data_IF_791611149769
#
_entry.id   IF_791611149769
#
_cell.length_a   1.000
_cell.length_b   1.000
_cell.length_c   1.000
_cell.angle_alpha   90.00
_cell.angle_beta   90.00
_cell.angle_gamma   90.00
#
_symmetry.space_group_name_H-M   'P 1'
#
loop_
_entity.id
_entity.type
_entity.pdbx_description
1 polymer ?
#
# COMPACT_ATOMS: atom_id res chain seq x y z
N UNK A 1 -26.23 9.08 3.33
CA UNK A 1 -24.97 9.39 3.47
C UNK A 1 -24.79 10.68 2.72
N UNK A 2 -24.10 11.67 3.60
CA UNK A 2 -24.40 12.48 2.49
C UNK A 2 -23.27 13.27 2.00
N UNK A 3 -23.03 12.85 0.69
CA UNK A 3 -21.63 12.96 0.01
C UNK A 3 -21.29 14.29 0.11
N UNK A 4 -20.59 14.74 0.68
CA UNK A 4 -19.68 16.45 1.08
C UNK A 4 -19.04 16.54 -0.32
N UNK A 5 -19.44 17.67 -1.05
CA UNK A 5 -18.88 17.69 -2.48
C UNK A 5 -17.55 17.55 -2.05
N UNK A 6 -16.60 16.94 -2.52
CA UNK A 6 -15.11 17.19 -3.18
C UNK A 6 -15.16 18.83 -3.10
N UNK A 7 -14.79 19.65 -2.36
CA UNK A 7 -14.38 21.03 -2.00
C UNK A 7 -13.23 21.16 -2.85
N UNK A 8 -13.13 21.61 -4.18
CA UNK A 8 -11.62 21.64 -4.34
C UNK A 8 -10.54 22.91 -3.65
N UNK A 9 -9.46 21.76 -3.01
CA UNK A 9 -8.67 22.39 -1.61
C UNK A 9 -8.22 23.93 -1.70
N UNK A 10 -8.23 23.95 -3.12
CA UNK A 10 -7.68 25.18 -3.72
C UNK A 10 -8.47 26.06 -3.33
N UNK A 11 -9.89 26.00 -3.67
CA UNK A 11 -11.09 27.32 -3.43
C UNK A 11 -11.35 27.08 -1.77
N UNK A 12 -11.37 25.97 -1.45
CA UNK A 12 -11.13 25.84 0.41
C UNK A 12 -10.32 27.20 1.27
N UNK A 13 -8.88 26.89 0.46
CA UNK A 13 -8.20 28.04 1.54
C UNK A 13 -8.61 28.95 0.92
N UNK A 14 -8.71 29.73 -0.55
CA UNK A 14 -9.37 31.08 -0.29
C UNK A 14 -10.54 31.02 -0.30
N UNK A 15 -11.75 30.58 -0.03
CA UNK A 15 -12.66 30.80 0.38
C UNK A 15 -13.01 31.17 2.17
N UNK A 16 -12.02 29.75 2.84
CA UNK A 16 -11.86 30.13 4.23
C UNK A 16 -11.09 30.64 4.66
N UNK A 17 -9.82 31.41 4.10
CA UNK A 17 -8.78 32.28 4.49
C UNK A 17 -8.83 33.77 4.03
N UNK A 18 -9.11 34.19 5.29
CA UNK A 18 -8.69 36.44 5.09
C UNK A 18 -7.83 36.53 4.16
N UNK A 19 -8.68 37.63 3.05
CA UNK A 19 -8.21 38.36 1.97
C UNK A 19 -6.21 38.98 2.73
N UNK A 20 -6.24 39.40 3.96
CA UNK A 20 -4.68 39.57 4.39
C UNK A 20 -4.26 38.28 4.71
N UNK A 21 -3.90 37.66 4.87
CA UNK A 21 -3.75 36.24 5.42
C UNK A 21 -3.22 35.42 3.94
N UNK A 22 -3.77 35.81 2.85
CA UNK A 22 -3.68 35.33 1.19
C UNK A 22 -2.19 34.87 1.40
N UNK A 23 -1.49 33.82 1.04
CA UNK A 23 0.21 33.75 0.68
C UNK A 23 0.50 32.33 -0.20
N UNK A 24 1.05 32.22 -0.79
CA UNK A 24 1.56 31.01 -1.20
C UNK A 24 2.13 29.77 -0.37
N UNK A 25 2.97 30.61 0.92
CA UNK A 25 3.07 29.77 2.02
C UNK A 25 1.78 28.91 2.67
N UNK A 26 1.35 29.96 3.23
CA UNK A 26 -0.09 29.48 3.91
C UNK A 26 -1.35 28.58 2.80
N UNK A 27 -1.01 29.13 1.86
CA UNK A 27 -1.52 28.06 0.97
C UNK A 27 -0.95 26.18 0.66
N UNK A 28 0.35 26.83 0.58
CA UNK A 28 1.01 25.19 0.36
C UNK A 28 0.69 24.21 1.75
N UNK A 29 0.98 25.47 2.95
CA UNK A 29 0.87 24.51 4.49
C UNK A 29 -0.75 23.87 5.03
N UNK A 30 -1.67 24.32 4.17
CA UNK A 30 -2.89 24.22 4.63
C UNK A 30 -3.19 22.63 3.31
N UNK A 31 -2.24 22.54 2.20
CA UNK A 31 -2.53 21.86 1.27
C UNK A 31 -1.66 20.54 1.32
N UNK A 32 -1.23 20.77 2.62
CA UNK A 32 0.31 19.67 2.75
C UNK A 32 -0.15 18.69 2.63
N UNK A 33 -1.22 17.69 3.32
CA UNK A 33 -1.73 16.62 3.10
C UNK A 33 -1.94 16.15 1.57
N UNK A 34 -2.47 17.12 1.20
CA UNK A 34 -2.37 16.82 -0.85
C UNK A 34 -1.41 16.68 -1.22
N UNK A 35 -0.22 17.23 -0.97
CA UNK A 35 1.08 16.88 -1.75
C UNK A 35 1.54 15.83 -1.00
N UNK A 36 1.20 14.94 0.42
CA UNK A 36 2.18 13.96 0.62
C UNK A 36 1.12 12.76 -0.38
N UNK A 37 -0.25 12.98 -0.65
CA UNK A 37 -0.65 11.90 -0.61
C UNK A 37 -1.04 11.61 -2.20
N UNK A 38 -0.34 12.39 -3.02
CA UNK A 38 -0.17 12.46 -4.11
C UNK A 38 0.28 11.70 -5.57
N UNK A 39 0.63 10.87 -6.04
CA UNK A 39 1.75 9.32 -6.54
C UNK A 39 2.40 10.46 -7.61
N UNK A 40 2.33 11.71 -7.49
CA UNK A 40 3.71 12.83 -8.91
C UNK A 40 4.89 12.76 -8.02
N UNK A 41 5.83 12.82 -9.02
CA UNK A 41 7.25 13.52 -8.58
C UNK A 41 7.31 14.96 -8.21
N UNK A 42 8.03 15.15 -7.17
CA UNK A 42 8.25 16.49 -6.44
C UNK A 42 7.82 17.78 -7.10
N UNK A 43 8.87 17.67 -8.27
CA UNK A 43 9.03 18.72 -9.28
C UNK A 43 7.80 18.94 -10.49
N UNK A 44 7.04 17.84 -10.54
CA UNK A 44 5.43 17.62 -11.26
C UNK A 44 4.83 18.54 -9.99
N UNK A 45 4.64 18.39 -8.73
CA UNK A 45 3.93 18.73 -7.78
C UNK A 45 4.16 20.47 -7.46
N UNK A 46 5.54 20.71 -7.59
CA UNK A 46 5.81 21.80 -7.27
C UNK A 46 5.21 22.37 -8.41
N UNK A 47 5.34 21.87 -9.50
CA UNK A 47 4.58 23.15 -10.88
C UNK A 47 2.86 22.72 -10.54
N UNK A 48 2.44 22.22 -10.46
CA UNK A 48 0.77 21.60 -10.67
C UNK A 48 0.11 23.03 -8.72
N UNK A 49 0.84 23.00 -7.98
CA UNK A 49 0.26 23.77 -7.07
C UNK A 49 0.69 24.96 -7.01
N UNK A 50 2.17 25.33 -8.01
CA UNK A 50 2.15 26.48 -8.23
C UNK A 50 1.39 27.38 -9.38
N UNK A 51 0.89 26.37 -10.15
CA UNK A 51 -0.18 26.34 -11.32
C UNK A 51 -1.62 26.97 -10.55
N UNK A 52 -1.97 25.70 -10.29
CA UNK A 52 -3.16 25.69 -9.58
C UNK A 52 -3.24 27.14 -8.62
N UNK A 53 -2.49 27.55 -7.85
CA UNK A 53 -1.97 28.87 -7.01
C UNK A 53 -2.26 30.32 -8.12
N UNK A 54 -1.45 30.31 -8.99
CA UNK A 54 -1.51 31.45 -9.58
C UNK A 54 -2.94 31.75 -10.56
N UNK A 55 -3.35 30.34 -11.48
CA UNK A 55 -4.50 30.25 -11.83
C UNK A 55 -5.77 31.03 -11.03
N UNK A 56 -5.54 30.50 -9.87
CA UNK A 56 -7.32 31.09 -8.77
C UNK A 56 -7.11 32.47 -8.45
N UNK A 57 -5.33 32.87 -8.39
CA UNK A 57 -5.73 34.20 -8.32
C UNK A 57 -5.87 34.82 -9.91
N UNK A 58 -5.25 34.96 -10.73
CA UNK A 58 -5.85 35.25 -12.09
C UNK A 58 -6.99 35.51 -12.27
N UNK A 59 -8.01 34.07 -11.76
CA UNK A 59 -9.26 34.05 -11.62
C UNK A 59 -9.86 35.13 -11.27
N UNK A 60 -9.62 35.69 -9.77
CA UNK A 60 -9.86 36.56 -9.39
C UNK A 60 -10.04 37.97 -9.79
N UNK A 61 -8.97 38.30 -10.74
CA UNK A 61 -8.82 39.65 -11.46
C UNK A 61 -9.55 39.39 -12.15
N UNK A 62 -10.11 38.22 -13.38
CA UNK A 62 -11.39 38.74 -14.01
C UNK A 62 -12.56 38.72 -13.80
N UNK A 63 -12.72 38.01 -12.62
CA UNK A 63 -14.40 37.96 -12.14
C UNK A 63 -14.63 39.61 -11.45
N UNK A 64 -15.87 40.28 -12.39
CA UNK A 64 -16.63 40.77 -11.74
C UNK A 64 -17.20 41.36 -10.55
N UNK A 65 -17.17 40.25 -10.05
CA UNK A 65 -17.90 40.85 -8.28
C UNK A 65 -16.69 40.83 -7.46
N UNK A 66 -15.60 40.57 -7.58
CA UNK A 66 -15.17 40.63 -6.52
C UNK A 66 -14.55 41.53 -5.87
N UNK A 67 -14.28 41.69 -4.86
CA UNK A 67 -13.92 42.91 -4.10
C UNK A 67 -12.57 43.93 -4.71
N UNK A 68 -12.12 45.11 -4.22
CA UNK A 68 -11.23 45.84 -5.10
C UNK A 68 -10.47 45.03 -4.13
N UNK A 69 -10.14 45.10 -2.64
CA UNK A 69 -9.27 44.42 -1.70
C UNK A 69 -8.64 43.31 -2.22
N UNK A 70 -9.37 42.20 -2.80
CA UNK A 70 -9.34 41.00 -3.29
C UNK A 70 -8.32 40.94 -4.53
N UNK A 71 -8.96 41.95 -5.46
CA UNK A 71 -8.06 42.14 -6.57
C UNK A 71 -6.53 42.87 -6.51
N UNK A 72 -6.00 43.75 -5.37
CA UNK A 72 -5.31 44.32 -5.22
C UNK A 72 -4.22 43.08 -4.30
N UNK A 73 -5.10 43.00 -3.54
CA UNK A 73 -4.02 41.22 -3.30
C UNK A 73 -3.74 40.72 -4.04
N UNK A 74 -4.08 39.95 -5.12
CA UNK A 74 -3.89 38.90 -5.84
C UNK A 74 -3.11 40.03 -6.89
N UNK A 75 -2.97 40.34 -7.17
CA UNK A 75 -1.85 41.27 -8.27
C UNK A 75 -0.85 41.05 -7.46
N UNK A 76 -0.43 41.52 -6.01
CA UNK A 76 0.44 41.80 -5.18
C UNK A 76 1.14 40.21 -4.91
N UNK A 77 0.33 39.18 -4.86
CA UNK A 77 0.90 37.93 -4.73
C UNK A 77 1.11 37.38 -6.08
N UNK A 78 0.93 37.64 -7.47
CA UNK A 78 0.91 37.24 -8.51
C UNK A 78 2.73 37.98 -8.91
N UNK A 79 2.36 39.26 -8.54
CA UNK A 79 3.86 39.40 -8.84
C UNK A 79 5.32 38.90 -7.98
N UNK A 80 4.67 38.65 -6.66
CA UNK A 80 5.78 38.22 -5.60
C UNK A 80 6.50 37.14 -6.66
N UNK A 81 8.08 37.41 -6.15
CA UNK A 81 8.94 35.96 -6.32
C UNK A 81 9.20 34.77 -5.15
N UNK A 82 9.24 33.93 -5.81
CA UNK A 82 9.00 32.31 -5.19
C UNK A 82 9.56 33.07 -3.81
N UNK A 83 9.05 32.80 -2.64
CA UNK A 83 10.05 32.59 -1.52
C UNK A 83 11.05 31.61 -1.22
N UNK A 84 11.81 32.16 -0.01
CA UNK A 84 12.98 31.00 -0.17
C UNK A 84 12.56 29.68 0.84
N UNK A 85 11.40 30.07 1.26
CA UNK A 85 10.64 29.13 2.37
C UNK A 85 10.83 28.12 1.70
N UNK A 86 10.17 28.17 -0.10
CA UNK A 86 9.59 27.16 -0.74
C UNK A 86 10.22 25.79 -0.56
N UNK A 87 11.62 26.02 -0.79
CA UNK A 87 12.29 25.15 -0.80
C UNK A 87 12.40 23.92 0.12
N UNK A 88 12.17 24.44 1.67
CA UNK A 88 12.03 23.79 2.92
C UNK A 88 10.55 22.96 3.06
N UNK A 89 9.85 23.66 2.79
CA UNK A 89 8.74 23.20 2.67
C UNK A 89 8.41 21.52 1.49
N UNK A 90 9.03 21.99 0.13
CA UNK A 90 8.85 20.44 -0.60
C UNK A 90 9.97 19.69 0.19
N UNK A 91 11.21 19.98 0.74
CA UNK A 91 11.99 18.54 0.76
C UNK A 91 11.51 18.81 2.51
N UNK A 92 10.70 18.75 3.63
CA UNK A 92 9.48 18.45 4.27
C UNK A 92 8.43 17.43 3.71
N UNK A 93 8.20 17.90 2.73
CA UNK A 93 7.05 16.88 1.86
C UNK A 93 7.92 15.91 1.34
N UNK A 94 9.20 15.77 0.67
CA UNK A 94 9.98 14.77 0.53
C UNK A 94 9.82 13.71 1.22
N UNK A 95 10.63 14.29 2.71
CA UNK A 95 10.89 13.47 3.93
C UNK A 95 9.63 12.61 4.33
N UNK A 96 8.23 13.31 4.17
CA UNK A 96 7.07 12.82 5.08
C UNK A 96 6.37 11.67 4.09
N UNK A 97 6.51 12.19 2.38
CA UNK A 97 6.52 10.80 1.72
C UNK A 97 7.50 9.57 1.60
N UNK A 98 8.60 9.96 1.97
CA UNK A 98 9.71 8.61 2.11
C UNK A 98 9.21 7.51 3.52
N UNK A 99 8.69 8.57 4.39
CA UNK A 99 8.78 8.13 5.52
C UNK A 99 7.41 7.15 5.46
N UNK A 100 6.18 7.63 4.82
CA UNK A 100 4.96 6.92 4.51
C UNK A 100 5.20 5.69 3.60
N UNK A 101 6.38 5.70 2.46
CA UNK A 101 6.55 4.74 2.13
C UNK A 101 7.41 3.48 2.90
N UNK A 102 8.35 3.90 3.68
CA UNK A 102 9.12 3.03 4.47
C UNK A 102 7.84 1.86 5.63
N UNK A 103 6.87 2.93 6.32
CA UNK A 103 5.86 2.49 6.76
C UNK A 103 5.07 1.37 6.06
N UNK A 104 4.39 1.93 5.03
CA UNK A 104 3.99 0.61 4.46
C UNK A 104 4.26 -0.34 3.97
N UNK A 105 5.80 -0.68 4.03
CA UNK A 105 6.67 -2.00 3.61
C UNK A 105 6.83 -2.39 4.99
N UNK A 106 7.01 -1.59 5.91
CA UNK A 106 7.55 -2.12 7.08
C UNK A 106 6.13 -3.10 7.57
N UNK A 107 4.95 -2.51 7.45
CA UNK A 107 4.28 -3.62 7.94
C UNK A 107 3.29 -4.29 6.80
N UNK A 108 4.11 -4.27 5.32
CA UNK A 108 3.66 -5.12 4.65
C UNK A 108 4.74 -6.52 4.88
N UNK A 109 6.03 -6.09 5.46
CA UNK A 109 6.92 -7.06 6.01
C UNK A 109 6.54 -7.80 7.16
N UNK A 110 6.09 -7.25 7.69
CA UNK A 110 5.49 -7.80 9.45
C UNK A 110 4.65 -8.10 8.84
N UNK A 111 3.75 -8.31 8.13
CA UNK A 111 2.29 -9.17 8.29
C UNK A 111 2.80 -10.67 7.25
N UNK A 112 3.81 -10.21 6.59
CA UNK A 112 4.41 -11.42 5.88
C UNK A 112 5.20 -12.12 6.53
N UNK A 113 6.15 -11.91 7.77
CA UNK A 113 6.78 -12.77 8.83
C UNK A 113 5.82 -13.52 9.82
N UNK A 114 4.34 -12.57 9.62
CA UNK A 114 3.84 -13.31 11.09
C UNK A 114 3.10 -14.47 10.04
N UNK A 115 3.02 -14.61 8.49
CA UNK A 115 2.42 -16.00 7.76
C UNK A 115 3.13 -16.84 7.90
N UNK A 116 4.54 -16.06 7.39
CA UNK A 116 6.03 -17.09 7.29
C UNK A 116 5.96 -18.25 8.67
N UNK A 117 5.47 -17.62 10.07
CA UNK A 117 5.71 -18.67 11.04
C UNK A 117 4.81 -19.65 11.74
N UNK A 118 3.38 -18.56 10.95
CA UNK A 118 2.62 -19.48 11.01
C UNK A 118 2.72 -20.70 9.79
N UNK A 119 2.64 -20.58 8.90
CA UNK A 119 3.33 -21.93 7.95
C UNK A 119 4.34 -22.60 8.43
N UNK A 120 5.68 -22.03 9.32
CA UNK A 120 6.25 -22.99 9.50
C UNK A 120 5.62 -24.13 10.75
N UNK A 121 5.11 -23.42 11.80
CA UNK A 121 4.21 -23.88 12.49
C UNK A 121 3.27 -24.81 12.26
N UNK A 122 2.51 -24.43 11.09
CA UNK A 122 1.97 -25.11 10.34
C UNK A 122 2.75 -26.82 9.83
N UNK A 123 3.62 -26.73 9.54
CA UNK A 123 3.99 -27.21 9.03
C UNK A 123 4.86 -28.53 9.76
N UNK A 124 5.59 -28.12 10.96
CA UNK A 124 5.72 -29.10 12.23
C UNK A 124 4.47 -29.51 12.94
N UNK A 125 3.58 -28.92 13.17
CA UNK A 125 2.37 -29.91 13.47
C UNK A 125 2.04 -30.90 12.44
N UNK A 126 2.08 -30.96 10.95
CA UNK A 126 2.10 -31.59 10.22
C UNK A 126 2.57 -33.23 10.17
N UNK A 127 3.84 -32.44 10.62
CA UNK A 127 5.37 -33.58 10.61
C UNK A 127 4.73 -34.72 11.56
N UNK A 128 4.46 -33.94 12.74
CA UNK A 128 4.76 -34.65 14.05
C UNK A 128 3.12 -35.44 13.76
N UNK A 129 2.35 -35.14 12.96
CA UNK A 129 0.99 -35.90 12.92
C UNK A 129 1.27 -37.19 11.81
N UNK A 130 2.19 -37.23 11.08
CA UNK A 130 2.47 -37.83 9.82
C UNK A 130 3.30 -38.78 10.69
N UNK A 131 4.33 -38.92 11.46
CA UNK A 131 4.72 -39.32 13.00
C UNK A 131 4.04 -40.53 13.30
N UNK A 132 3.21 -39.59 14.07
CA UNK A 132 2.33 -40.61 14.64
C UNK A 132 1.57 -41.41 14.35
N UNK A 133 0.77 -41.54 12.85
CA UNK A 133 0.07 -41.91 12.08
C UNK A 133 1.03 -43.45 11.40
N UNK A 134 2.22 -43.03 10.96
CA UNK A 134 3.25 -43.66 11.14
C UNK A 134 3.56 -44.82 11.82
N UNK A 135 3.67 -44.46 13.16
CA UNK A 135 4.32 -45.37 14.83
C UNK A 135 2.89 -46.29 14.77
N UNK A 136 1.65 -45.54 14.84
CA UNK A 136 0.50 -46.78 14.68
C UNK A 136 0.40 -48.03 13.84
N UNK A 137 0.66 -47.24 12.42
CA UNK A 137 0.87 -48.75 11.68
C UNK A 137 2.03 -49.60 11.49
N UNK A 138 2.98 -49.27 12.49
CA UNK A 138 4.13 -50.20 12.68
C UNK A 138 3.84 -50.84 13.55
N UNK A 139 3.06 -50.45 15.30
CA UNK A 139 2.72 -51.07 16.05
C UNK A 139 1.50 -51.71 15.66
N UNK A 140 0.90 -51.88 14.85
CA UNK A 140 -0.33 -52.69 14.26
C UNK A 140 -0.19 -53.69 13.58
N UNK A 141 1.53 -53.73 13.13
CA UNK A 141 1.97 -54.38 12.03
C UNK A 141 2.79 -55.61 13.20
N UNK A 142 3.10 -55.11 14.47
CA UNK A 142 3.73 -56.05 15.36
C UNK A 142 2.69 -56.55 16.01
N UNK A 143 1.50 -56.17 16.20
CA UNK A 143 0.38 -56.64 16.89
C UNK A 143 -0.47 -58.31 16.42
N UNK A 144 -0.25 -57.67 14.92
CA UNK A 144 -0.96 -58.77 13.86
C UNK A 144 0.21 -60.08 13.96
N UNK A 145 1.36 -59.73 13.56
CA UNK A 145 2.10 -60.93 14.40
C UNK A 145 2.44 -61.66 15.27
N UNK A 146 1.76 -61.59 15.85
CA UNK A 146 1.82 -61.90 17.95
C UNK A 146 1.01 -62.32 17.98
N UNK A 147 -0.27 -62.37 17.57
CA UNK A 147 -1.36 -63.08 17.49
C UNK A 147 -2.12 -63.90 16.38
N UNK A 148 -1.27 -64.63 15.62
CA UNK A 148 -1.36 -65.49 14.34
C UNK A 148 -1.12 -67.04 15.11
N UNK A 149 -1.51 -67.85 15.76
CA UNK A 149 -1.67 -68.92 16.12
C UNK A 149 -3.26 -69.76 15.63
N UNK A 150 -3.45 -69.61 14.54
CA UNK A 150 -4.90 -70.78 13.85
C UNK A 150 -4.97 -70.34 12.46
N UNK A 151 -5.21 -71.20 11.58
CA UNK A 151 -5.11 -70.86 9.84
C UNK A 151 -7.19 -70.60 9.85
N UNK A 152 -7.03 -70.24 8.57
CA UNK A 152 -8.06 -70.07 7.81
C UNK A 152 -7.42 -69.90 6.19
N UNK A 153 -7.50 -70.93 5.02
CA UNK A 153 -7.15 -70.08 3.52
C UNK A 153 -8.61 -69.62 3.53
N UNK A 154 -9.08 -69.07 2.71
CA UNK A 154 -9.55 -68.94 1.16
C UNK A 154 -9.22 -68.08 0.47
N UNK A 155 -8.86 -67.70 -0.95
CA UNK A 155 -8.80 -67.16 -1.76
C UNK A 155 -9.66 -66.03 -2.00
N UNK A 156 -9.58 -64.78 -2.92
CA UNK A 156 -8.83 -64.17 -4.13
C UNK A 156 -8.67 -62.96 -4.67
N UNK A 157 -8.14 -62.87 -5.73
CA UNK A 157 -8.07 -61.94 -6.99
C UNK A 157 -7.02 -60.98 -6.59
N UNK A 158 -6.60 -60.38 -7.50
CA UNK A 158 -5.23 -59.72 -8.18
C UNK A 158 -5.72 -58.51 -9.07
N UNK A 159 -5.11 -57.51 -9.53
CA UNK A 159 -4.42 -56.49 -9.04
C UNK A 159 -4.92 -55.23 -10.03
N UNK A 160 -4.92 -53.71 -9.75
CA UNK A 160 -5.23 -52.65 -10.34
C UNK A 160 -5.01 -51.27 -9.82
N UNK A 161 -4.58 -50.05 -9.80
CA UNK A 161 -4.02 -49.51 -11.43
C UNK A 161 -2.85 -48.66 -10.56
N UNK A 162 -2.03 -48.58 -10.75
CA UNK A 162 -0.35 -47.38 -11.05
C UNK A 162 -1.19 -45.96 -11.41
N UNK A 163 -1.48 -44.88 -11.23
CA UNK A 163 -2.00 -43.47 -11.26
C UNK A 163 -0.25 -42.76 -11.36
N UNK A 164 0.09 -42.74 -11.92
CA UNK A 164 1.98 -41.53 -12.05
C UNK A 164 1.01 -40.26 -11.65
N UNK A 165 1.18 -39.64 -10.92
CA UNK A 165 0.48 -38.26 -11.16
C UNK A 165 2.15 -37.40 -11.23
N UNK A 166 2.36 -37.05 -12.73
CA UNK A 166 3.62 -35.79 -13.68
C UNK A 166 3.41 -34.64 -13.09
N UNK A 167 4.80 -34.53 -12.45
CA UNK A 167 4.64 -33.29 -11.95
C UNK A 167 5.20 -32.29 -13.47
N UNK A 168 4.63 -31.28 -13.61
CA UNK A 168 4.71 -30.45 -14.34
C UNK A 168 5.88 -29.18 -13.54
N UNK A 169 6.85 -29.08 -14.03
CA UNK A 169 7.85 -28.25 -13.24
C UNK A 169 7.73 -27.05 -14.32
N UNK A 170 7.18 -25.99 -14.53
CA UNK A 170 7.26 -24.48 -14.75
C UNK A 170 8.17 -23.18 -14.53
N UNK A 171 9.02 -23.68 -15.26
CA UNK A 171 10.95 -22.91 -14.91
C UNK A 171 10.35 -21.66 -15.18
N UNK A 172 10.22 -20.78 -14.88
CA UNK A 172 10.02 -19.03 -15.28
C UNK A 172 11.79 -18.27 -15.13
N UNK A 173 12.15 -18.90 -15.91
CA UNK A 173 13.49 -17.74 -15.42
C UNK A 173 13.74 -16.60 -15.68
N UNK A 174 14.28 -15.88 -15.01
CA UNK A 174 15.21 -14.70 -14.77
C UNK A 174 15.41 -13.94 -16.00
N UNK A 175 15.76 -13.22 -16.54
CA UNK A 175 15.84 -12.47 -17.92
C UNK A 175 16.79 -11.35 -16.95
N UNK A 176 18.12 -11.26 -16.84
CA UNK A 176 18.98 -9.59 -16.38
C UNK A 176 19.64 -9.91 -18.14
N UNK A 177 19.92 -8.84 -18.53
CA UNK A 177 20.50 -8.35 -19.67
C UNK A 177 19.86 -7.00 -20.25
#
# INVERSE_FOLDING_TARGET
MSVKPCLDPVKSYFENTPVSEWSYMAFLEMLKPNCVSQVHTLADQKSIWRKRYLTYLSNILIEEEQDNTSKKRATFLIQQKRPPEEENFWNSVKIEKELMIKEDIFDKKSQIGALDVIDVARNQKVDEYVDKVNSRRSNAREEVDASSGHKRVYFDENPSSKKKYKTRLTKTSFIKG
#
